data_IF_810379320629
#
_entry.id   IF_810379320629
#
_cell.length_a   1.000
_cell.length_b   1.000
_cell.length_c   1.000
_cell.angle_alpha   90.00
_cell.angle_beta   90.00
_cell.angle_gamma   90.00
#
_symmetry.space_group_name_H-M   'P 1'
#
loop_
_entity.id
_entity.type
_entity.pdbx_description
1 polymer ?
#
# COMPACT_ATOMS: atom_id res chain seq x y z
N UNK A 1 -5.03 -24.15 8.17
CA UNK A 1 -4.49 -23.95 6.94
C UNK A 1 -5.49 -23.75 5.36
N UNK A 2 -4.80 -23.03 3.92
CA UNK A 2 -5.38 -22.93 3.31
C UNK A 2 -5.29 -22.72 2.06
N UNK A 3 -6.19 -23.39 1.35
CA UNK A 3 -5.76 -23.81 -0.30
C UNK A 3 -7.17 -23.51 -1.34
N UNK A 4 -6.61 -23.45 -2.62
CA UNK A 4 -7.65 -22.78 -3.72
C UNK A 4 -7.85 -24.04 -4.59
N UNK A 5 -9.69 -23.78 -4.84
CA UNK A 5 -9.92 -24.91 -5.93
C UNK A 5 -9.88 -24.45 -7.31
N UNK A 6 -10.20 -25.36 -8.44
CA UNK A 6 -9.98 -24.81 -9.81
C UNK A 6 -10.87 -23.73 -10.20
N UNK A 7 -11.98 -23.73 -9.18
CA UNK A 7 -13.41 -22.36 -9.40
C UNK A 7 -12.34 -21.11 -8.99
N UNK A 8 -11.52 -20.93 -8.73
CA UNK A 8 -11.11 -20.07 -7.37
C UNK A 8 -12.38 -20.22 -5.96
N UNK A 9 -12.64 -21.19 -5.25
CA UNK A 9 -13.13 -20.77 -3.73
C UNK A 9 -11.93 -21.20 -3.09
N UNK A 10 -11.94 -20.97 -1.94
CA UNK A 10 -10.77 -21.25 -0.65
C UNK A 10 -11.09 -22.04 0.20
N UNK A 11 -10.30 -23.37 0.34
CA UNK A 11 -10.74 -23.86 1.31
C UNK A 11 -9.67 -23.90 2.93
N UNK A 12 -10.64 -24.03 3.64
CA UNK A 12 -10.10 -23.42 4.88
C UNK A 12 -10.00 -25.11 5.76
N UNK A 13 -8.92 -25.25 6.11
CA UNK A 13 -8.71 -26.11 6.64
C UNK A 13 -8.49 -25.93 8.43
N UNK A 14 -9.52 -26.21 9.49
CA UNK A 14 -9.09 -26.02 10.68
C UNK A 14 -8.57 -27.49 11.39
N UNK A 15 -7.63 -27.49 11.65
CA UNK A 15 -6.17 -28.84 12.00
C UNK A 15 -6.49 -29.25 13.50
N UNK A 16 -7.23 -28.01 14.67
CA UNK A 16 -7.77 -28.52 15.83
C UNK A 16 -8.53 -29.70 15.49
N UNK A 17 -10.08 -29.39 15.07
CA UNK A 17 -11.14 -30.11 14.78
C UNK A 17 -11.03 -30.89 13.48
N UNK A 18 -10.24 -31.00 13.27
CA UNK A 18 -10.20 -32.09 11.73
C UNK A 18 -11.52 -31.56 10.60
N UNK A 19 -11.84 -30.16 10.63
CA UNK A 19 -12.62 -30.00 9.61
C UNK A 19 -12.36 -29.05 8.70
N UNK A 20 -12.91 -28.83 7.87
CA UNK A 20 -12.52 -28.13 6.67
C UNK A 20 -14.05 -27.07 6.29
N UNK A 21 -14.13 -25.98 5.68
CA UNK A 21 -15.19 -25.22 5.35
C UNK A 21 -14.70 -24.44 3.91
N UNK A 22 -15.87 -24.44 2.99
CA UNK A 22 -15.41 -23.55 1.68
C UNK A 22 -15.57 -22.02 1.66
N UNK A 23 -14.70 -21.14 1.31
CA UNK A 23 -15.32 -19.55 1.38
C UNK A 23 -15.25 -19.00 -0.26
N UNK A 24 -16.16 -18.99 -0.06
CA UNK A 24 -17.17 -18.12 -1.99
C UNK A 24 -17.77 -19.45 -2.49
N UNK A 25 -18.51 -18.69 -3.51
CA UNK A 25 -18.57 -19.34 -4.96
C UNK A 25 -17.65 -19.07 -6.02
N UNK A 26 -17.20 -19.68 -6.28
CA UNK A 26 -15.97 -19.37 -7.33
C UNK A 26 -16.17 -18.32 -7.82
N UNK A 27 -15.23 -17.27 -8.25
CA UNK A 27 -15.59 -16.27 -8.88
C UNK A 27 -15.38 -16.23 -10.45
N UNK A 28 -15.27 -17.44 -10.80
CA UNK A 28 -15.15 -17.77 -12.21
C UNK A 28 -16.12 -18.72 -13.04
N UNK A 29 -17.06 -18.33 -13.41
CA UNK A 29 -17.78 -19.76 -14.03
C UNK A 29 -17.27 -19.80 -15.45
N UNK A 30 -16.85 -20.65 -15.41
CA UNK A 30 -16.53 -21.71 -16.56
C UNK A 30 -14.93 -21.77 -17.22
N UNK A 31 -14.41 -23.18 -17.64
CA UNK A 31 -12.82 -23.70 -17.68
C UNK A 31 -11.97 -23.78 -16.01
N UNK A 32 -11.45 -24.39 -16.78
CA UNK A 32 -10.56 -25.22 -15.35
C UNK A 32 -9.19 -23.81 -15.15
N UNK A 33 -9.87 -23.43 -14.47
CA UNK A 33 -8.41 -22.33 -13.72
C UNK A 33 -8.18 -22.73 -12.82
N UNK A 34 -6.94 -23.04 -12.65
CA UNK A 34 -5.95 -23.46 -11.62
C UNK A 34 -4.88 -22.26 -10.99
N UNK A 35 -4.90 -22.53 -10.11
CA UNK A 35 -3.67 -21.33 -9.50
C UNK A 35 -2.76 -22.33 -8.63
N UNK A 36 -1.77 -21.91 -8.85
CA UNK A 36 -0.51 -22.52 -8.06
C UNK A 36 -0.58 -22.50 -6.29
N UNK A 37 0.25 -22.41 -5.89
CA UNK A 37 0.88 -22.76 -3.97
C UNK A 37 0.54 -21.49 -3.74
N UNK A 38 -0.61 -21.59 -2.22
CA UNK A 38 -0.30 -20.43 -1.51
C UNK A 38 1.22 -19.45 -1.09
N UNK A 39 1.15 -18.13 -1.50
CA UNK A 39 2.65 -17.70 -0.89
C UNK A 39 1.66 -16.74 0.14
N UNK A 40 2.46 -16.40 1.31
CA UNK A 40 1.36 -15.05 2.16
C UNK A 40 2.61 -14.08 1.91
N UNK A 41 1.71 -12.62 1.21
CA UNK A 41 2.07 -11.39 1.81
C UNK A 41 2.58 -10.84 2.38
N UNK A 42 3.37 -9.44 2.56
CA UNK A 42 3.46 -9.02 3.20
C UNK A 42 2.07 -8.27 4.73
N UNK A 43 1.20 -8.14 3.50
CA UNK A 43 0.14 -7.55 3.79
C UNK A 43 -0.72 -8.52 4.29
N UNK A 44 -0.32 -9.91 4.94
CA UNK A 44 -0.88 -11.25 5.54
C UNK A 44 -2.17 -11.51 4.78
N UNK A 45 -2.16 -11.50 3.77
CA UNK A 45 -3.37 -12.02 2.83
C UNK A 45 -2.51 -12.98 2.19
N UNK A 46 -3.37 -14.23 1.20
CA UNK A 46 -2.75 -15.42 0.81
C UNK A 46 -2.92 -14.70 -0.72
N UNK A 47 -2.35 -15.36 -1.58
CA UNK A 47 -1.87 -15.36 -2.87
C UNK A 47 -1.79 -16.31 -3.14
N UNK A 48 -2.43 -16.90 -4.26
CA UNK A 48 -1.86 -18.33 -5.08
C UNK A 48 -1.55 -17.66 -7.06
N UNK A 49 -0.55 -18.19 -7.57
CA UNK A 49 -0.31 -17.37 -8.86
C UNK A 49 -0.83 -18.05 -9.29
N UNK A 50 -2.02 -17.50 -10.55
CA UNK A 50 -2.34 -17.88 -11.89
C UNK A 50 -1.13 -19.04 -12.81
N UNK A 51 -1.90 -20.32 -12.45
CA UNK A 51 -1.04 -21.81 -13.04
C UNK A 51 -1.55 -21.66 -14.54
N UNK A 52 -3.21 -21.49 -14.80
CA UNK A 52 -3.85 -21.58 -15.57
C UNK A 52 -4.81 -20.89 -15.98
N UNK A 53 -5.34 -19.83 -14.89
CA UNK A 53 -5.85 -18.58 -14.73
C UNK A 53 -5.39 -17.51 -15.28
N UNK A 54 -6.36 -16.68 -15.44
CA UNK A 54 -5.37 -15.36 -15.78
C UNK A 54 -5.25 -14.26 -14.91
N UNK A 55 -5.60 -14.61 -14.00
CA UNK A 55 -5.25 -13.73 -13.04
C UNK A 55 -4.76 -14.05 -11.34
N UNK A 56 -4.21 -13.44 -10.51
CA UNK A 56 -3.50 -13.95 -9.24
C UNK A 56 -5.08 -13.88 -8.26
N UNK A 57 -5.26 -15.53 -7.46
CA UNK A 57 -6.21 -15.20 -6.63
C UNK A 57 -5.93 -14.40 -5.16
N UNK A 58 -6.59 -13.58 -4.66
CA UNK A 58 -5.95 -13.22 -3.19
C UNK A 58 -6.77 -13.50 -2.61
N UNK A 59 -6.76 -14.09 -0.62
CA UNK A 59 -7.74 -14.15 -0.04
C UNK A 59 -7.30 -13.72 1.21
N UNK A 60 -8.26 -12.83 1.85
CA UNK A 60 -7.80 -12.16 3.63
C UNK A 60 -8.22 -12.87 4.52
N UNK A 61 -7.56 -14.00 5.09
CA UNK A 61 -7.87 -14.58 6.43
C UNK A 61 -8.19 -13.32 7.75
N UNK A 62 -8.26 -12.36 7.37
CA UNK A 62 -8.58 -11.67 8.90
C UNK A 62 -9.96 -11.23 8.33
N UNK A 63 -10.48 -10.44 7.39
CA UNK A 63 -11.95 -10.34 6.75
C UNK A 63 -12.86 -11.32 6.11
N UNK A 64 -12.53 -12.38 6.02
CA UNK A 64 -13.24 -13.57 6.16
C UNK A 64 -14.22 -12.98 5.05
N UNK A 65 -13.53 -12.48 3.84
CA UNK A 65 -14.09 -11.32 2.44
C UNK A 65 -13.87 -12.82 1.50
N UNK A 66 -15.25 -12.69 0.21
CA UNK A 66 -14.75 -13.52 -0.96
C UNK A 66 -13.75 -13.12 -1.24
N UNK A 67 -12.89 -14.33 -1.79
CA UNK A 67 -11.82 -14.24 -2.46
C UNK A 67 -11.93 -12.97 -4.05
N UNK A 68 -10.73 -12.59 -4.16
CA UNK A 68 -10.75 -11.42 -5.18
C UNK A 68 -9.81 -11.95 -5.94
N UNK A 69 -9.76 -11.73 -7.43
CA UNK A 69 -9.12 -11.90 -8.82
C UNK A 69 -8.14 -10.41 -8.48
N UNK A 70 -7.21 -10.34 -8.46
CA UNK A 70 -5.67 -8.95 -8.07
C UNK A 70 -4.71 -9.36 -9.01
N UNK A 71 -4.65 -8.00 -9.96
CA UNK A 71 -3.79 -7.30 -10.79
C UNK A 71 -4.45 -7.44 -12.28
N UNK A 72 -3.01 -7.64 -13.14
CA UNK A 72 -3.27 -7.33 -14.92
C UNK A 72 -4.10 -8.54 -15.40
N UNK A 73 -4.87 -8.71 -16.83
CA UNK A 73 -5.15 -9.78 -17.05
C UNK A 73 -3.98 -10.84 -17.77
N UNK A 74 -3.10 -11.42 -17.16
CA UNK A 74 -1.93 -12.25 -17.73
C UNK A 74 -2.25 -13.29 -18.81
N UNK A 75 -3.03 -13.51 -19.59
CA UNK A 75 -3.66 -13.59 -20.78
C UNK A 75 -3.83 -15.36 -20.34
N UNK A 76 -4.25 -15.71 -21.08
CA UNK A 76 -4.35 -17.45 -21.15
C UNK A 76 -3.16 -18.37 -21.85
N UNK A 77 -3.01 -19.16 -21.16
CA UNK A 77 -1.92 -20.64 -21.05
C UNK A 77 -1.96 -21.38 -19.59
N UNK A 78 -0.99 -22.15 -20.13
CA UNK A 78 -0.91 -23.13 -19.14
C UNK A 78 -0.23 -23.43 -18.43
N UNK A 79 0.14 -24.11 -16.89
CA UNK A 79 1.66 -23.86 -16.15
C UNK A 79 2.22 -22.96 -15.92
N UNK A 80 1.65 -21.48 -16.11
CA UNK A 80 2.38 -20.12 -15.92
C UNK A 80 3.54 -20.23 -15.05
N UNK A 81 2.76 -20.25 -13.82
CA UNK A 81 3.39 -19.73 -12.13
C UNK A 81 3.35 -20.92 -11.44
N UNK A 82 3.61 -22.10 -10.83
CA UNK A 82 3.57 -22.73 -10.04
C UNK A 82 3.43 -22.28 -8.35
N UNK A 83 4.61 -21.34 -7.94
CA UNK A 83 4.62 -21.14 -6.70
C UNK A 83 5.72 -19.80 -6.85
N UNK A 84 6.15 -19.20 -5.68
CA UNK A 84 7.12 -17.90 -5.79
C UNK A 84 7.11 -18.13 -3.47
N UNK A 85 7.90 -16.92 -3.55
CA UNK A 85 8.33 -16.43 -2.45
C UNK A 85 8.06 -15.16 -2.53
N UNK A 86 7.87 -14.60 -1.39
CA UNK A 86 7.96 -12.84 -0.29
C UNK A 86 9.16 -12.69 -0.22
N UNK A 87 9.13 -11.86 -0.94
CA UNK A 87 10.85 -10.96 -0.42
C UNK A 87 11.26 -9.96 0.26
N UNK A 88 12.50 -9.72 0.42
CA UNK A 88 12.66 -9.09 2.39
C UNK A 88 11.71 -7.32 1.91
N UNK A 89 11.83 -6.80 0.88
CA UNK A 89 11.34 -5.98 0.00
C UNK A 89 9.67 -5.46 0.22
N UNK A 90 9.30 -6.66 0.56
CA UNK A 90 7.66 -6.79 0.66
C UNK A 90 6.84 -7.34 -1.16
N UNK A 91 7.47 -7.71 -1.62
CA UNK A 91 6.98 -7.67 -3.06
C UNK A 91 6.93 -9.68 -3.31
N UNK A 92 5.93 -10.29 -3.82
CA UNK A 92 6.03 -11.75 -4.35
C UNK A 92 6.85 -12.05 -5.79
N UNK A 93 7.62 -12.67 -5.55
CA UNK A 93 7.64 -13.15 -6.87
C UNK A 93 7.58 -14.36 -6.94
N UNK A 94 6.90 -14.92 -8.41
CA UNK A 94 6.92 -16.11 -8.25
C UNK A 94 7.42 -16.60 -9.99
N UNK A 95 7.92 -18.00 -9.69
CA UNK A 95 8.87 -18.32 -10.81
C UNK A 95 7.97 -18.72 -11.70
N UNK A 96 8.35 -18.79 -13.37
CA UNK A 96 8.11 -19.41 -13.95
C UNK A 96 8.34 -20.60 -14.53
N UNK A 97 7.10 -21.52 -14.65
CA UNK A 97 7.18 -22.62 -15.20
C UNK A 97 7.29 -22.29 -17.42
N UNK A 98 6.00 -22.26 -17.20
CA UNK A 98 6.06 -22.67 -19.02
C UNK A 98 5.35 -20.75 -19.23
N UNK A 99 5.73 -19.94 -18.48
CA UNK A 99 5.65 -18.61 -18.60
C UNK A 99 7.14 -17.72 -18.67
N UNK A 100 6.77 -16.72 -19.86
CA UNK A 100 8.44 -16.08 -20.48
C UNK A 100 9.39 -15.07 -19.48
N UNK A 101 7.99 -14.95 -18.42
CA UNK A 101 8.47 -13.67 -17.93
C UNK A 101 8.38 -14.02 -16.17
N UNK A 102 8.85 -13.92 -15.01
CA UNK A 102 8.75 -13.78 -13.56
C UNK A 102 7.60 -12.51 -13.10
N UNK A 103 6.02 -13.34 -12.58
CA UNK A 103 5.47 -12.36 -12.24
C UNK A 103 5.98 -11.90 -10.84
N UNK A 104 5.85 -10.09 -10.92
CA UNK A 104 6.04 -9.65 -9.79
C UNK A 104 4.83 -9.65 -8.93
N UNK A 105 4.16 -9.60 -7.42
CA UNK A 105 2.85 -8.94 -7.08
C UNK A 105 3.26 -8.18 -6.39
N UNK A 106 2.59 -6.93 -6.36
CA UNK A 106 3.26 -5.81 -5.00
C UNK A 106 1.84 -5.89 -4.32
N UNK A 107 1.83 -6.18 -2.78
CA UNK A 107 0.52 -6.67 -2.11
C UNK A 107 0.17 -5.17 -1.52
N UNK A 108 0.87 -3.88 -1.55
CA UNK A 108 0.28 -2.95 -1.18
C UNK A 108 0.22 -1.86 -2.49
N UNK A 109 -0.12 -2.31 -4.02
CA UNK A 109 -0.38 -1.70 -4.77
C UNK A 109 -1.52 -1.11 -5.08
N UNK A 110 -2.51 -2.45 -4.50
CA UNK A 110 -4.34 -1.52 -4.32
C UNK A 110 -4.32 -0.75 -3.06
N UNK A 111 -3.56 -0.53 -2.58
CA UNK A 111 -3.68 0.10 -1.11
C UNK A 111 -3.32 1.77 -1.73
N UNK A 112 -2.14 1.36 -2.24
CA UNK A 112 -1.10 2.88 -2.91
C UNK A 112 -2.41 3.54 -3.74
N UNK A 113 -2.52 2.49 -4.87
CA UNK A 113 -3.49 3.39 -5.59
C UNK A 113 -4.70 3.89 -5.05
N UNK A 114 -5.35 3.38 -3.92
CA UNK A 114 -6.67 3.81 -3.32
C UNK A 114 -6.17 4.98 -2.58
N UNK A 115 -5.23 5.20 -2.17
CA UNK A 115 -5.28 6.43 -1.13
C UNK A 115 -4.75 7.47 -2.21
N UNK A 116 -3.95 7.25 -3.49
CA UNK A 116 -3.39 8.43 -4.09
C UNK A 116 -5.23 8.62 -4.63
N UNK A 117 -5.99 8.10 -5.40
CA UNK A 117 -6.84 8.63 -5.78
C UNK A 117 -8.24 9.38 -4.99
N UNK A 118 -8.04 8.56 -3.92
CA UNK A 118 -8.63 9.50 -2.83
C UNK A 118 -8.14 10.79 -2.37
N UNK A 119 -6.86 11.02 -2.39
CA UNK A 119 -6.05 12.20 -1.60
C UNK A 119 -6.32 13.45 -3.10
N UNK A 120 -6.31 12.92 -4.51
CA UNK A 120 -6.81 13.66 -5.56
C UNK A 120 -8.15 13.47 -5.49
N UNK A 121 -9.13 13.15 -5.62
CA UNK A 121 -10.87 13.46 -5.56
C UNK A 121 -11.17 14.12 -4.47
N UNK A 122 -10.58 14.13 -2.85
CA UNK A 122 -10.97 14.81 -2.24
C UNK A 122 -9.86 15.50 -1.45
N UNK A 123 -8.80 16.46 -1.97
CA UNK A 123 -7.94 16.99 -1.50
C UNK A 123 -8.20 17.61 0.03
N UNK A 124 -9.57 18.28 0.26
CA UNK A 124 -9.70 19.19 1.06
C UNK A 124 -10.20 18.09 2.30
N UNK A 125 -10.51 17.08 2.19
CA UNK A 125 -10.85 16.03 3.36
C UNK A 125 -9.75 15.09 3.65
N UNK A 126 -8.59 15.87 3.26
CA UNK A 126 -7.28 14.85 3.31
C UNK A 126 -7.51 13.39 2.70
N UNK A 127 -8.41 13.42 1.89
CA UNK A 127 -8.67 12.06 0.96
C UNK A 127 -9.92 11.24 1.89
N UNK A 128 -10.45 12.19 2.58
CA UNK A 128 -11.50 10.75 3.27
C UNK A 128 -10.72 9.37 4.61
N UNK A 129 -9.65 10.09 4.64
CA UNK A 129 -8.52 8.92 4.82
C UNK A 129 -9.17 8.60 6.30
N UNK A 130 -9.66 9.47 7.27
CA UNK A 130 -10.03 9.59 8.34
C UNK A 130 -11.96 9.46 8.56
N UNK A 131 -12.56 9.13 7.02
CA UNK A 131 -14.03 9.06 7.31
C UNK A 131 -14.32 7.90 7.69
N UNK A 132 -14.99 7.41 8.83
CA UNK A 132 -15.63 6.16 8.90
C UNK A 132 -16.60 5.67 8.07
N UNK A 133 -16.09 4.43 7.73
CA UNK A 133 -17.19 3.55 6.93
C UNK A 133 -18.73 2.96 7.16
N UNK A 134 -19.19 2.32 6.90
CA UNK A 134 -20.63 1.74 7.78
C UNK A 134 -20.14 0.84 8.49
N UNK A 135 -18.80 0.71 9.18
CA UNK A 135 -18.30 -0.31 9.97
C UNK A 135 -17.84 0.37 11.08
N UNK A 136 -17.99 1.25 11.18
CA UNK A 136 -17.71 2.72 12.03
C UNK A 136 -15.63 3.07 12.33
N UNK A 137 -15.34 2.04 11.39
CA UNK A 137 -13.80 2.41 11.14
C UNK A 137 -13.15 2.98 10.31
N UNK A 138 -12.24 3.64 10.46
CA UNK A 138 -11.78 4.50 8.84
C UNK A 138 -10.87 3.87 8.49
N UNK A 139 -10.39 4.24 7.15
CA UNK A 139 -9.62 3.78 6.40
C UNK A 139 -8.24 3.43 6.50
N UNK A 140 -8.02 4.69 7.24
CA UNK A 140 -6.31 5.20 7.94
C UNK A 140 -6.35 3.90 9.10
N UNK A 141 -7.01 3.51 9.94
CA UNK A 141 -7.36 2.87 10.77
C UNK A 141 -7.56 1.54 10.89
N UNK A 142 -8.11 0.82 9.92
CA UNK A 142 -8.56 -0.50 8.83
C UNK A 142 -6.65 -0.61 8.04
N UNK A 143 -6.42 0.34 7.52
CA UNK A 143 -4.98 0.13 7.27
C UNK A 143 -3.82 0.25 8.15
N UNK A 144 -3.83 1.05 8.92
CA UNK A 144 -2.76 0.35 10.32
C UNK A 144 -2.78 -0.87 11.03
N UNK A 145 -3.89 -1.13 11.13
CA UNK A 145 -4.38 -2.44 11.88
C UNK A 145 -3.90 -3.30 10.96
N UNK A 146 -3.99 -3.42 9.52
CA UNK A 146 -3.71 -4.33 8.92
C UNK A 146 -2.03 -4.36 8.77
N UNK A 147 -1.34 -3.90 7.54
CA UNK A 147 -0.40 -2.74 7.43
C UNK A 147 0.84 -2.47 7.96
N UNK A 148 0.01 -2.16 9.31
CA UNK A 148 1.36 -1.41 10.28
C UNK A 148 1.72 0.11 10.44
N UNK A 149 1.50 0.90 11.27
CA UNK A 149 1.57 2.03 11.18
C UNK A 149 2.82 2.60 10.58
N UNK A 150 4.14 2.27 10.14
CA UNK A 150 5.15 2.53 9.89
C UNK A 150 4.96 2.29 8.56
N UNK A 151 4.32 0.98 7.99
CA UNK A 151 4.62 0.93 6.26
C UNK A 151 3.03 2.15 5.77
N UNK A 152 2.37 2.19 6.50
CA UNK A 152 1.17 3.20 6.07
C UNK A 152 1.82 4.73 6.24
N UNK A 153 2.52 4.76 6.94
CA UNK A 153 3.35 6.12 6.96
C UNK A 153 3.79 6.37 5.79
N UNK A 154 4.80 5.11 5.67
CA UNK A 154 6.18 5.32 4.20
C UNK A 154 5.38 5.31 3.19
N UNK A 155 4.11 5.21 2.60
CA UNK A 155 3.22 5.05 1.51
C UNK A 155 2.33 6.24 1.67
N UNK A 156 2.09 6.94 2.80
CA UNK A 156 0.95 8.30 2.41
C UNK A 156 2.48 9.44 2.23
N UNK A 157 3.55 9.00 2.33
CA UNK A 157 4.75 10.05 2.29
C UNK A 157 5.49 10.33 1.07
N UNK A 158 5.58 9.02 0.38
CA UNK A 158 6.55 8.82 -0.09
C UNK A 158 5.32 8.97 -1.72
N UNK A 159 4.35 8.00 -1.72
CA UNK A 159 3.67 7.67 -3.08
C UNK A 159 2.21 8.60 -2.62
N UNK A 160 2.04 9.11 -1.84
CA UNK A 160 -0.07 9.96 -1.90
C UNK A 160 0.39 11.48 -2.00
N UNK A 161 1.68 11.92 -0.69
CA UNK A 161 2.06 13.59 -0.75
C UNK A 161 2.28 14.38 -2.55
N UNK A 162 1.89 14.92 -2.46
CA UNK A 162 2.46 16.16 -3.61
C UNK A 162 4.09 16.20 -3.75
N UNK A 163 4.70 17.09 -4.16
CA UNK A 163 6.00 17.05 -4.29
C UNK A 163 5.78 18.64 -4.12
N UNK A 164 6.99 18.65 -3.23
CA UNK A 164 7.71 20.44 -2.30
C UNK A 164 6.84 21.19 -3.69
N UNK A 165 7.17 20.96 -4.90
CA UNK A 165 7.09 21.63 -5.98
C UNK A 165 5.54 21.67 -6.46
N UNK A 166 4.91 20.77 -6.51
CA UNK A 166 3.80 20.55 -6.69
C UNK A 166 2.72 21.77 -6.05
N UNK A 167 3.25 21.65 -4.73
CA UNK A 167 2.44 22.61 -3.46
C UNK A 167 3.13 24.06 -3.70
N UNK A 168 4.30 24.09 -4.39
CA UNK A 168 4.16 25.86 -4.65
C UNK A 168 3.61 26.44 -5.66
N UNK A 169 2.99 25.84 -6.73
CA UNK A 169 2.31 26.50 -7.75
C UNK A 169 0.82 26.72 -7.06
N UNK A 170 0.45 26.02 -6.28
CA UNK A 170 -1.01 25.98 -5.84
C UNK A 170 -1.12 27.24 -4.81
N UNK A 171 0.09 28.11 -4.56
CA UNK A 171 0.06 29.50 -3.50
C UNK A 171 -0.48 30.46 -4.28
N UNK A 172 -1.41 30.42 -5.75
CA UNK A 172 -1.62 31.52 -6.07
C UNK A 172 -2.99 32.20 -6.13
N UNK A 173 -3.77 31.52 -4.77
CA UNK A 173 -4.74 32.23 -4.16
C UNK A 173 -5.35 31.35 -2.64
N UNK A 174 -5.15 32.06 -1.58
CA UNK A 174 -6.05 32.01 -0.61
C UNK A 174 -6.99 30.60 0.09
N UNK A 175 -5.72 29.21 -0.26
CA UNK A 175 -6.21 28.08 0.33
C UNK A 175 -4.91 28.10 1.51
N UNK A 176 -5.43 27.51 2.11
CA UNK A 176 -4.69 27.71 3.54
C UNK A 176 -3.82 25.49 3.63
N UNK A 177 -2.72 25.96 3.60
CA UNK A 177 -1.91 24.51 3.48
C UNK A 177 -2.40 23.35 3.97
N UNK A 178 -3.02 22.24 3.56
CA UNK A 178 -3.54 21.38 3.93
C UNK A 178 -3.64 20.73 5.35
N UNK A 179 -1.72 20.75 5.83
CA UNK A 179 -1.10 20.39 7.61
C UNK A 179 -2.16 21.97 7.97
N UNK A 180 -2.62 22.77 8.02
CA UNK A 180 -3.24 23.81 9.20
C UNK A 180 -5.10 23.37 8.87
N UNK A 181 -5.45 22.82 8.03
CA UNK A 181 -6.57 21.94 8.08
C UNK A 181 -6.75 20.93 8.74
N UNK A 182 -5.92 19.75 8.90
CA UNK A 182 -5.78 18.94 9.21
C UNK A 182 -5.24 19.31 11.20
N UNK A 183 -4.67 19.94 11.53
CA UNK A 183 -3.99 20.52 12.78
C UNK A 183 -5.91 21.32 12.93
N UNK A 184 -6.32 21.65 12.34
CA UNK A 184 -7.73 22.34 12.88
C UNK A 184 -8.97 20.84 12.84
N UNK A 185 -8.77 19.94 13.08
CA UNK A 185 -9.51 18.71 13.36
C UNK A 185 -9.24 18.26 14.78
N UNK A 186 -10.49 17.58 15.37
CA UNK A 186 -10.48 16.80 16.93
C UNK A 186 -9.30 15.66 17.34
N UNK A 187 -8.84 15.01 15.81
CA UNK A 187 -8.37 13.74 16.18
C UNK A 187 -7.03 13.93 15.51
N UNK A 188 -6.23 15.10 16.00
CA UNK A 188 -5.05 15.62 15.28
C UNK A 188 -4.01 15.10 15.28
N UNK A 189 -3.76 13.45 15.26
CA UNK A 189 -2.95 12.50 15.31
C UNK A 189 -1.82 13.10 13.81
N UNK A 190 -2.61 13.12 12.76
CA UNK A 190 -1.94 13.37 11.81
C UNK A 190 -1.16 14.74 11.58
N UNK A 191 -1.68 15.58 12.33
CA UNK A 191 -0.71 16.96 12.47
C UNK A 191 0.49 16.76 13.15
N UNK A 192 0.76 16.05 14.33
CA UNK A 192 1.38 15.97 14.83
C UNK A 192 2.31 14.79 14.07
N UNK A 193 2.43 14.04 13.57
CA UNK A 193 3.37 13.43 12.08
C UNK A 193 3.43 14.35 11.25
N UNK A 194 3.15 14.89 10.55
CA UNK A 194 3.57 15.87 9.91
C UNK A 194 4.20 17.28 11.12
N UNK A 195 4.40 17.42 11.60
CA UNK A 195 4.98 18.23 12.48
C UNK A 195 6.35 17.12 12.89
N UNK A 196 6.33 16.15 13.25
CA UNK A 196 7.32 15.06 13.57
C UNK A 196 8.30 15.21 12.46
N UNK A 197 7.74 14.68 11.07
CA UNK A 197 8.64 14.46 9.60
C UNK A 197 9.21 15.89 9.45
N UNK A 198 9.05 17.17 9.68
CA UNK A 198 9.29 18.09 9.39
C UNK A 198 10.49 18.59 10.33
N UNK A 199 10.39 17.80 10.79
CA UNK A 199 11.88 18.24 12.61
C UNK A 199 12.74 17.13 12.02
N UNK A 200 12.94 16.16 11.94
CA UNK A 200 13.63 14.94 11.55
C UNK A 200 14.42 15.23 9.93
N UNK A 201 13.65 15.54 8.91
CA UNK A 201 13.70 15.74 7.52
C UNK A 201 15.12 17.15 7.80
N UNK A 202 14.87 18.28 8.47
CA UNK A 202 15.54 19.15 8.87
C UNK A 202 16.96 18.82 9.80
N UNK A 203 16.76 18.22 10.32
CA UNK A 203 18.07 17.47 11.19
C UNK A 203 19.10 16.60 10.64
N UNK A 204 18.48 15.74 9.48
CA UNK A 204 19.27 15.13 8.12
C UNK A 204 19.64 15.68 7.25
N UNK A 205 19.44 17.48 7.27
CA UNK A 205 20.11 18.58 6.03
C UNK A 205 21.10 19.31 6.76
N UNK A 206 20.86 19.44 8.02
CA UNK A 206 21.65 20.31 8.97
C UNK A 206 22.87 19.82 9.48
N UNK A 207 23.29 18.56 9.30
CA UNK A 207 23.77 17.77 10.39
C UNK A 207 25.39 17.64 9.19
N UNK A 208 25.60 18.24 8.04
CA UNK A 208 27.13 17.95 6.67
C UNK A 208 26.76 19.69 6.86
N UNK A 209 27.29 20.86 7.36
CA UNK A 209 27.92 21.87 6.84
C UNK A 209 28.37 22.97 7.82
N UNK A 210 28.96 22.91 8.60
CA UNK A 210 29.84 24.11 9.47
C UNK A 210 30.73 24.34 8.82
N UNK A 211 30.36 25.06 8.03
CA UNK A 211 31.87 26.04 7.48
C UNK A 211 31.74 27.65 7.96
N UNK A 212 32.47 27.65 8.68
CA UNK A 212 32.90 29.19 9.75
C UNK A 212 33.20 30.38 8.84
N UNK A 213 32.52 31.81 9.28
CA UNK A 213 32.85 32.38 8.08
C UNK A 213 32.41 33.58 8.83
N UNK A 214 32.35 34.24 9.74
CA UNK A 214 31.84 35.38 10.65
C UNK A 214 31.98 36.63 9.64
N UNK A 215 31.03 37.15 9.15
CA UNK A 215 30.96 38.59 8.74
C UNK A 215 32.07 39.99 9.94
N UNK A 216 33.15 40.24 8.84
CA UNK A 216 33.70 41.75 9.85
C UNK A 216 33.24 42.81 8.67
N UNK A 217 33.28 43.56 9.45
CA UNK A 217 32.56 45.14 8.76
C UNK A 217 33.67 45.93 7.67
N UNK A 218 32.89 46.99 6.35
CA UNK A 218 33.58 47.82 6.00
C UNK A 218 34.76 48.88 7.15
N UNK A 219 35.58 48.62 6.49
CA UNK A 219 36.13 50.89 6.77
C UNK A 219 36.89 50.90 5.31
N UNK A 220 36.70 52.50 5.55
CA UNK A 220 36.85 53.25 4.05
C UNK A 220 38.40 53.75 4.73
N UNK A 221 39.48 54.03 3.58
CA UNK A 221 40.77 54.51 4.23
C UNK A 221 41.73 54.95 2.54
N UNK A 222 41.42 56.01 2.08
CA UNK A 222 42.47 57.31 1.17
C UNK A 222 43.76 56.80 1.24
N UNK A 223 44.49 56.45 0.54
CA UNK A 223 45.11 57.35 -0.81
C UNK A 223 46.49 56.67 -1.28
#
# INVERSE_FOLDING_TARGET
IYAASDSGQVLQIDTTINNYTWIGGGPVSGGNHYWGDPIIGADKCIYWPPLDANRVLKFDPETQQLPSLVGDDLGAGAWKWQGGALATEGAIYCIPSNAKQILAINPFKELSMTMQNSIHTYPQELGRLFAKDGCNETFFGSAVRKFGIEKVFEFLVEECLPSDKEWANTCSGNSLPLFMIAASCENSAVSVIYHLLRRNVHDALSGNLNCVGVSKKRKVGST
#
